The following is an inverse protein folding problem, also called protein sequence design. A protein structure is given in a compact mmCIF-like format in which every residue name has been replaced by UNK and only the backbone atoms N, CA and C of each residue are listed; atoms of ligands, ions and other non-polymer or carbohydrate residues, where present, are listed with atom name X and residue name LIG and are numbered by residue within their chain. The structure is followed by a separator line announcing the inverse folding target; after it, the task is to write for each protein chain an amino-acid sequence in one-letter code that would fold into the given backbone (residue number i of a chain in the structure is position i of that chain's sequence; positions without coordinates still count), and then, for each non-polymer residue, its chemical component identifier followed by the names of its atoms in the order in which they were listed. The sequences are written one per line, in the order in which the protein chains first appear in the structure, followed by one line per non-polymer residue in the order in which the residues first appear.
data_IF_227940381325
#
_entry.id   IF_227940381325
#
_cell.length_a   1.000
_cell.length_b   1.000
_cell.length_c   1.000
_cell.angle_alpha   90.00
_cell.angle_beta   90.00
_cell.angle_gamma   90.00
#
_symmetry.space_group_name_H-M   'P 1'
#
loop_
_entity.id
_entity.type
_entity.pdbx_description
1 polymer ?
#
# COMPACT_ATOMS: atom_id res chain seq x y z
N UNK A 1 1.51 -6.77 26.42
CA UNK A 1 1.24 -5.24 25.66
C UNK A 1 1.40 -5.05 24.82
N UNK A 2 2.63 -5.22 24.04
CA UNK A 2 3.25 -4.31 23.13
C UNK A 2 2.73 -5.60 22.18
N UNK A 3 2.43 -6.85 22.33
CA UNK A 3 2.14 -7.73 21.01
C UNK A 3 0.87 -7.18 20.42
N UNK A 4 0.23 -6.57 20.90
CA UNK A 4 -1.83 -6.85 21.08
C UNK A 4 -1.43 -5.80 19.55
N UNK A 5 -0.81 -4.67 19.98
CA UNK A 5 -0.75 -3.60 18.71
C UNK A 5 -0.36 -3.87 17.57
N UNK A 6 0.73 -5.00 17.35
CA UNK A 6 1.22 -5.35 16.20
C UNK A 6 0.19 -6.96 15.89
N UNK A 7 -0.60 -7.35 16.45
CA UNK A 7 -1.33 -8.11 15.64
C UNK A 7 -2.61 -7.62 14.95
N UNK A 8 -3.01 -5.89 16.44
CA UNK A 8 -4.20 -5.01 15.84
C UNK A 8 -3.95 -4.51 13.80
N UNK A 9 -2.32 -4.06 14.02
CA UNK A 9 -1.59 -3.75 12.80
C UNK A 9 -1.83 -4.85 11.89
N UNK A 10 -1.04 -6.00 11.66
CA UNK A 10 -1.53 -6.92 10.75
C UNK A 10 -2.92 -7.98 10.51
N UNK A 11 -4.01 -7.61 11.25
CA UNK A 11 -4.96 -8.53 11.36
C UNK A 11 -5.89 -7.98 10.01
N UNK A 12 -6.22 -6.57 9.95
CA UNK A 12 -6.77 -6.14 9.03
C UNK A 12 -6.05 -6.25 7.39
N UNK A 13 -4.89 -5.96 7.40
CA UNK A 13 -4.34 -6.05 6.17
C UNK A 13 -4.32 -7.77 5.80
N UNK A 14 -4.24 -8.78 6.43
CA UNK A 14 -4.40 -10.67 6.15
C UNK A 14 -5.91 -10.06 5.94
N UNK A 15 -6.71 -10.28 6.88
CA UNK A 15 -8.35 -10.70 6.75
C UNK A 15 -8.50 -9.86 5.59
N UNK A 16 -8.19 -9.18 5.28
CA UNK A 16 -8.96 -8.24 3.39
C UNK A 16 -8.22 -8.74 2.40
N UNK A 17 -7.16 -9.27 2.52
CA UNK A 17 -6.37 -10.05 1.37
C UNK A 17 -6.74 -11.66 1.26
N UNK A 18 -7.19 -12.50 2.77
CA UNK A 18 -8.28 -13.51 2.19
C UNK A 18 -9.73 -13.04 1.78
N UNK A 19 -10.08 -12.04 2.54
CA UNK A 19 -11.77 -12.11 1.98
C UNK A 19 -11.80 -11.73 0.28
N UNK A 20 -10.58 -10.83 -0.49
CA UNK A 20 -10.42 -10.47 -1.81
C UNK A 20 -10.30 -12.10 -2.72
N UNK A 21 -9.06 -12.89 -2.17
CA UNK A 21 -8.95 -13.97 -2.58
C UNK A 21 -9.54 -14.80 -2.94
N UNK A 22 -10.95 -14.70 -1.83
CA UNK A 22 -11.78 -15.98 -1.87
C UNK A 22 -13.36 -15.44 -2.75
N UNK A 23 -13.21 -14.35 -2.79
CA UNK A 23 -13.86 -13.81 -3.90
C UNK A 23 -14.05 -13.64 -5.30
N UNK A 24 -12.73 -13.86 -5.58
CA UNK A 24 -11.90 -14.03 -6.60
C UNK A 24 -12.46 -15.25 -7.72
N UNK A 25 -13.06 -15.27 -8.65
CA UNK A 25 -13.62 -16.23 -9.49
C UNK A 25 -12.40 -17.09 -10.10
N UNK A 26 -11.28 -16.47 -10.68
CA UNK A 26 -10.30 -16.75 -11.44
C UNK A 26 -9.03 -16.70 -10.39
N UNK A 27 -8.77 -17.38 -9.50
CA UNK A 27 -7.81 -17.32 -8.31
C UNK A 27 -6.19 -17.24 -8.90
N UNK A 28 -5.57 -16.08 -8.80
CA UNK A 28 -4.49 -15.31 -8.79
C UNK A 28 -3.03 -16.45 -8.54
N UNK A 29 -2.49 -16.48 -8.62
CA UNK A 29 -1.27 -17.02 -8.39
C UNK A 29 -0.74 -16.72 -7.08
N UNK A 30 -0.75 -17.02 -6.16
CA UNK A 30 -0.06 -16.77 -4.72
C UNK A 30 1.32 -16.53 -4.31
N UNK A 31 2.10 -16.73 -5.89
CA UNK A 31 3.42 -16.31 -6.00
C UNK A 31 3.50 -15.03 -6.37
N UNK A 32 2.20 -14.29 -7.06
CA UNK A 32 2.09 -13.32 -7.45
C UNK A 32 1.60 -12.24 -6.73
N UNK A 33 0.11 -12.41 -5.88
CA UNK A 33 0.15 -11.82 -5.02
C UNK A 33 1.09 -11.64 -4.03
N UNK A 34 2.15 -12.69 -3.26
CA UNK A 34 2.98 -12.42 -2.62
C UNK A 34 3.91 -11.66 -3.15
N UNK A 35 4.45 -11.36 -4.48
CA UNK A 35 5.25 -10.48 -4.69
C UNK A 35 4.67 -9.43 -4.72
N UNK A 36 3.58 -8.82 -5.07
CA UNK A 36 2.76 -7.36 -5.33
C UNK A 36 2.35 -6.99 -3.90
N UNK A 37 2.15 -7.92 -2.98
CA UNK A 37 2.22 -7.56 -1.37
C UNK A 37 3.27 -6.93 -0.95
N UNK A 38 4.52 -7.75 -1.32
CA UNK A 38 5.73 -7.33 -0.59
C UNK A 38 6.28 -6.17 -1.52
N UNK A 39 5.58 -5.57 -2.63
CA UNK A 39 6.36 -4.64 -3.34
C UNK A 39 5.38 -3.68 -2.63
N UNK A 40 3.99 -3.71 -2.26
CA UNK A 40 3.75 -2.52 -1.56
C UNK A 40 3.94 -2.14 -0.08
N UNK A 41 4.40 -3.53 0.39
CA UNK A 41 5.33 -3.20 2.05
C UNK A 41 6.79 -2.29 1.63
N UNK A 42 7.20 -2.81 0.50
CA UNK A 42 8.33 -2.21 0.40
C UNK A 42 8.71 -0.59 0.00
N UNK A 43 7.59 -0.45 -0.62
CA UNK A 43 7.48 0.75 -1.11
C UNK A 43 7.14 1.78 -0.53
N UNK A 44 6.43 1.62 0.61
CA UNK A 44 5.97 2.15 1.97
C UNK A 44 7.44 2.69 2.43
N UNK A 45 8.50 2.45 2.38
CA UNK A 45 9.57 3.19 2.77
C UNK A 45 10.46 4.31 2.09
N UNK A 46 10.03 4.20 0.73
CA UNK A 46 10.23 5.30 -0.24
C UNK A 46 9.00 6.58 0.17
N UNK A 47 7.71 6.24 0.48
CA UNK A 47 6.61 6.94 0.61
C UNK A 47 6.78 7.75 1.78
N UNK A 48 7.63 7.58 3.00
CA UNK A 48 7.84 7.47 4.20
C UNK A 48 8.85 8.63 3.87
N UNK A 49 10.07 8.43 3.13
CA UNK A 49 10.85 9.24 3.08
C UNK A 49 10.66 10.39 2.00
N UNK A 50 10.03 10.21 0.97
CA UNK A 50 9.24 11.53 0.34
C UNK A 50 8.38 12.09 1.27
N UNK A 51 7.16 11.73 2.16
CA UNK A 51 6.29 12.46 2.96
C UNK A 51 7.57 13.80 4.03
N UNK A 52 8.53 13.04 4.72
CA UNK A 52 9.49 13.74 5.21
C UNK A 52 10.12 14.54 4.69
N UNK A 53 10.58 14.54 3.26
CA UNK A 53 10.90 15.44 2.78
C UNK A 53 9.99 16.76 2.68
N UNK A 54 8.79 16.41 1.82
CA UNK A 54 7.90 17.13 1.29
C UNK A 54 7.36 18.07 2.98
N UNK A 55 7.40 17.13 4.17
CA UNK A 55 7.04 17.94 5.54
C UNK A 55 7.96 18.90 5.48
N UNK A 56 8.80 18.93 5.28
CA UNK A 56 10.37 20.13 5.46
C UNK A 56 10.03 21.57 5.11
N UNK A 57 9.23 21.06 3.44
CA UNK A 57 9.87 21.76 2.21
C UNK A 57 8.11 23.00 2.82
N UNK A 58 7.01 21.67 3.10
CA UNK A 58 5.91 22.82 3.56
C UNK A 58 5.97 23.31 4.74
N UNK A 59 6.44 22.85 5.88
CA UNK A 59 7.04 24.12 7.10
C UNK A 59 7.40 24.99 6.86
N UNK A 60 8.64 24.71 6.13
CA UNK A 60 9.47 25.92 5.19
C UNK A 60 8.43 27.26 4.70
N UNK A 61 6.90 26.86 4.58
CA UNK A 61 5.84 27.71 4.04
C UNK A 61 5.32 28.06 5.01
N UNK A 62 5.17 27.74 6.46
CA UNK A 62 4.23 27.52 7.36
C UNK A 62 3.44 26.94 6.64
N UNK A 63 3.09 25.97 5.98
CA UNK A 63 1.47 25.10 5.65
C UNK A 63 1.88 23.64 6.98
N UNK A 64 0.88 23.84 7.59
CA UNK A 64 0.86 22.84 8.84
C UNK A 64 0.34 21.35 8.19
N UNK A 65 0.78 20.22 8.98
CA UNK A 65 0.58 18.78 8.00
C UNK A 65 -0.42 18.51 8.13
N UNK A 66 -1.52 19.21 9.24
CA UNK A 66 -3.09 18.77 9.12
C UNK A 66 -3.73 19.58 8.11
N UNK A 67 -2.95 20.89 7.43
CA UNK A 67 -3.59 21.65 6.29
C UNK A 67 -3.94 20.57 5.25
N UNK A 68 -4.99 21.09 4.53
CA UNK A 68 -6.12 20.25 3.41
C UNK A 68 -4.86 19.93 2.66
N UNK A 69 -3.96 20.73 2.08
CA UNK A 69 -2.78 20.64 0.83
C UNK A 69 -1.73 19.51 1.15
N UNK A 70 -1.63 19.79 2.64
CA UNK A 70 -0.06 18.96 2.76
C UNK A 70 -1.37 17.60 3.06
N UNK A 71 -2.25 17.48 3.45
CA UNK A 71 -3.17 16.04 3.21
C UNK A 71 -3.13 15.09 1.73
N UNK A 72 -3.00 16.61 0.48
CA UNK A 72 -3.56 15.97 -0.50
C UNK A 72 -2.05 15.66 -1.24
N UNK A 73 -1.25 15.83 -1.14
CA UNK A 73 0.39 15.99 -1.48
C UNK A 73 0.87 14.44 -0.88
N UNK A 74 0.04 13.88 0.40
CA UNK A 74 0.94 13.07 1.21
C UNK A 74 -0.07 11.59 0.30
N UNK A 75 -1.58 12.23 0.64
CA UNK A 75 -2.43 11.00 -0.30
C UNK A 75 -1.64 11.15 -2.15
N UNK A 76 -1.47 12.07 -2.84
CA UNK A 76 -1.15 11.81 -4.08
C UNK A 76 0.63 11.15 -3.63
N UNK A 77 1.11 11.01 -3.25
CA UNK A 77 2.52 10.60 -2.98
C UNK A 77 2.31 8.81 -2.95
N UNK A 78 1.37 8.54 -1.90
CA UNK A 78 0.86 7.20 -1.39
C UNK A 78 0.08 6.76 -2.67
N UNK A 79 -0.64 6.95 -3.36
CA UNK A 79 -1.53 6.53 -3.84
C UNK A 79 -0.91 6.11 -5.66
N UNK A 80 0.23 7.23 -5.38
CA UNK A 80 0.81 7.10 -6.78
C UNK A 80 2.15 6.03 -6.97
N UNK A 81 2.97 5.39 -5.45
CA UNK A 81 4.01 4.81 -5.43
C UNK A 81 3.13 3.08 -4.87
N UNK A 82 1.73 3.21 -4.38
CA UNK A 82 1.07 1.76 -4.26
C UNK A 82 0.74 1.44 -5.83
N UNK A 83 -0.15 2.24 -6.61
CA UNK A 83 0.23 2.10 -7.73
C UNK A 83 1.28 1.73 -8.50
N UNK A 84 2.19 2.21 -8.60
CA UNK A 84 3.58 2.12 -9.37
C UNK A 84 4.26 0.48 -8.98
N UNK A 85 3.74 0.35 -7.68
CA UNK A 85 4.34 -1.20 -7.23
C UNK A 85 3.80 -1.96 -7.49
N UNK A 86 2.40 -2.08 -7.56
CA UNK A 86 1.24 -3.01 -8.09
C UNK A 86 1.83 -3.34 -9.95
N UNK A 87 1.48 -1.49 -10.74
CA UNK A 87 1.97 -2.03 -12.03
C UNK A 87 3.61 -2.83 -12.34
N UNK A 88 4.52 -1.68 -11.48
CA UNK A 88 5.98 -2.81 -11.73
C UNK A 88 5.80 -4.20 -11.81
N UNK A 89 5.53 -4.70 -10.92
CA UNK A 89 5.39 -6.23 -10.81
C UNK A 89 4.34 -6.87 -11.50
N UNK A 90 3.00 -6.38 -11.87
CA UNK A 90 1.97 -6.96 -12.73
C UNK A 90 2.34 -6.75 -14.24
N UNK A 91 2.73 -5.95 -15.04
CA UNK A 91 2.71 -5.26 -16.37
C UNK A 91 3.18 -6.49 -17.23
N UNK A 92 3.75 -7.32 -16.96
CA UNK A 92 4.68 -8.20 -17.79
C UNK A 92 4.50 -9.58 -17.28
N UNK A 93 3.63 -9.44 -16.66
CA UNK A 93 2.73 -11.45 -15.87
C UNK A 93 2.34 -11.41 -17.39
N UNK A 94 2.02 -12.85 -17.49
CA UNK A 94 1.23 -13.80 -18.60
C UNK A 94 -0.26 -13.63 -17.01
N UNK A 95 -0.27 -13.60 -16.13
CA UNK A 95 -1.27 -13.78 -15.48
C UNK A 95 -2.10 -12.22 -15.33
N UNK A 96 -2.33 -11.86 -16.28
CA UNK A 96 -2.70 -10.35 -15.91
C UNK A 96 -3.87 -10.07 -17.76
N UNK A 97 -4.61 -10.80 -17.61
CA UNK A 97 -5.60 -11.21 -18.48
C UNK A 97 -6.79 -10.86 -18.38
N UNK A 98 -7.48 -10.33 -17.09
CA UNK A 98 -8.63 -9.67 -17.32
C UNK A 98 -8.61 -8.58 -16.41
N UNK A 99 -9.48 -7.66 -16.78
CA UNK A 99 -9.71 -5.80 -15.89
C UNK A 99 -9.61 -6.54 -14.52
N UNK A 100 -10.27 -6.90 -13.92
CA UNK A 100 -10.60 -7.72 -12.35
C UNK A 100 -9.09 -7.61 -11.71
N UNK A 101 -8.45 -8.78 -12.31
CA UNK A 101 -7.14 -8.64 -11.72
C UNK A 101 -6.36 -7.19 -11.42
N UNK A 102 -6.27 -6.18 -12.20
CA UNK A 102 -6.05 -4.84 -11.69
C UNK A 102 -6.21 -4.67 -10.40
N UNK A 103 -7.47 -4.65 -9.80
CA UNK A 103 -8.08 -4.47 -8.91
C UNK A 103 -7.77 -5.28 -8.01
N UNK A 104 -7.81 -6.36 -8.07
CA UNK A 104 -7.23 -7.25 -7.04
C UNK A 104 -5.44 -7.37 -6.28
N UNK A 105 -4.73 -6.94 -7.54
CA UNK A 105 -3.20 -6.47 -7.94
C UNK A 105 -3.32 -4.95 -6.78
N UNK A 106 -3.97 -4.18 -7.34
CA UNK A 106 -3.92 -2.77 -6.73
C UNK A 106 -4.38 -2.89 -5.22
N UNK A 107 -5.51 -3.87 -5.15
CA UNK A 107 -5.74 -4.11 -3.61
C UNK A 107 -4.69 -4.67 -2.80
N UNK A 108 -3.89 -5.28 -3.21
CA UNK A 108 -3.11 -6.37 -2.64
C UNK A 108 -1.90 -5.39 -2.16
N UNK A 109 -1.31 -4.78 -3.34
CA UNK A 109 -0.01 -3.68 -3.06
C UNK A 109 -0.70 -2.93 -1.91
N UNK A 110 -1.83 -2.01 -1.95
CA UNK A 110 -2.47 -1.23 -0.60
C UNK A 110 -2.41 -1.53 0.53
N UNK A 111 -2.98 -3.22 0.88
CA UNK A 111 -2.47 -4.13 2.28
C UNK A 111 -1.20 -4.42 2.50
N UNK A 112 -0.41 -4.47 1.39
CA UNK A 112 0.93 -4.81 1.74
C UNK A 112 1.95 -3.45 2.37
N UNK A 113 1.43 -2.26 2.11
CA UNK A 113 1.52 -0.87 2.54
C UNK A 113 0.85 -0.34 3.52
N UNK A 114 -0.45 -0.93 3.94
CA UNK A 114 -1.54 -0.45 4.94
C UNK A 114 -0.76 -1.53 6.15
N UNK A 115 0.15 -2.61 5.60
CA UNK A 115 0.63 -3.17 6.52
C UNK A 115 1.94 -2.77 7.36
N UNK A 116 2.80 -2.02 6.78
CA UNK A 116 3.78 -1.80 7.06
C UNK A 116 3.67 -0.22 7.92
N UNK A 117 2.69 0.60 7.53
CA UNK A 117 2.14 1.78 8.24
C UNK A 117 1.77 1.61 9.38
N UNK A 118 0.69 0.70 9.85
CA UNK A 118 -0.01 0.41 10.62
C UNK A 118 0.87 -0.58 11.66
N UNK A 119 2.20 -0.78 11.66
CA UNK A 119 3.46 -1.17 12.12
C UNK A 119 4.12 -0.02 12.78
N UNK A 120 4.13 0.79 11.90
CA UNK A 120 5.39 2.08 12.03
C UNK A 120 4.47 2.98 12.97
N UNK A 121 3.49 2.95 13.05
CA UNK A 121 2.19 4.41 13.54
C UNK A 121 1.82 3.82 14.79
N UNK A 122 1.89 2.13 15.13
CA UNK A 122 0.73 2.09 16.72
C UNK A 122 2.33 1.16 17.30
#
# INVERSE_FOLDING_TARGET
MPYIFIFLGLLPSFAWLIFFLKEDVHPEPKKMISRVFMAGALITFVAVGLQFLLRNILQSFQINEYHLVSFSFFGFIEETLKFLAAYLVVRKSPFFDEPIDAMIYMITAALGFAMVENIAIM
#
